data_IF_410796651623
#
_entry.id   IF_410796651623
#
_cell.length_a   1.000
_cell.length_b   1.000
_cell.length_c   1.000
_cell.angle_alpha   90.00
_cell.angle_beta   90.00
_cell.angle_gamma   90.00
#
_symmetry.space_group_name_H-M   'P 1'
#
loop_
_entity.id
_entity.type
_entity.pdbx_description
1 polymer ?
#
# COMPACT_ATOMS: atom_id res chain seq x y z
N UNK A 1 -2.20 0.91 15.81
CA UNK A 1 -3.47 1.23 16.72
C UNK A 1 -4.32 0.70 15.59
N UNK A 2 -5.46 0.26 16.36
CA UNK A 2 -7.13 -0.26 15.22
C UNK A 2 -7.70 0.66 15.22
N UNK A 3 -8.53 1.09 14.22
CA UNK A 3 -9.53 1.99 14.12
C UNK A 3 -10.62 1.14 13.82
N UNK A 4 -12.18 0.80 14.61
CA UNK A 4 -13.12 0.10 14.11
C UNK A 4 -14.53 1.16 14.28
N UNK A 5 -15.13 1.26 13.26
CA UNK A 5 -16.85 1.02 12.94
C UNK A 5 -17.53 -0.24 12.60
N UNK A 6 -18.83 0.01 13.08
CA UNK A 6 -19.63 -0.95 13.11
C UNK A 6 -21.07 -0.24 12.59
N UNK A 7 -21.64 -0.77 11.46
CA UNK A 7 -22.55 -0.01 10.76
C UNK A 7 -23.88 -1.42 10.53
N UNK A 8 -24.69 -1.17 11.75
CA UNK A 8 -26.11 -1.88 11.60
C UNK A 8 -26.19 -2.03 10.37
N UNK A 9 -26.56 -3.14 10.21
CA UNK A 9 -27.25 -4.06 8.89
C UNK A 9 -26.40 -3.74 7.78
N UNK A 10 -25.29 -4.20 8.21
CA UNK A 10 -24.11 -4.02 7.23
C UNK A 10 -22.76 -4.86 7.55
N UNK A 11 -21.88 -4.95 8.84
CA UNK A 11 -20.65 -4.90 9.46
C UNK A 11 -19.89 -4.26 10.20
N UNK A 12 -18.90 -5.23 10.36
CA UNK A 12 -17.49 -4.81 10.85
C UNK A 12 -16.41 -3.84 9.94
N UNK A 13 -16.01 -2.76 10.01
CA UNK A 13 -14.90 -2.01 9.32
C UNK A 13 -13.35 -2.03 10.13
N UNK A 14 -11.96 -2.47 9.70
CA UNK A 14 -11.50 -2.43 10.46
C UNK A 14 -10.43 -1.89 9.97
N UNK A 15 -9.24 -0.56 10.30
CA UNK A 15 -8.08 -0.43 9.60
C UNK A 15 -7.12 -0.24 11.27
N UNK A 16 -6.15 -0.68 10.58
CA UNK A 16 -4.48 -1.03 11.58
C UNK A 16 -3.87 0.08 10.94
N UNK A 17 -3.29 0.84 11.74
CA UNK A 17 -2.47 2.15 11.32
C UNK A 17 -1.36 2.12 12.47
N UNK A 18 0.15 2.42 11.80
CA UNK A 18 1.22 2.78 12.52
C UNK A 18 1.26 4.58 12.83
N UNK A 19 0.91 4.54 13.85
CA UNK A 19 0.99 6.21 13.84
C UNK A 19 2.15 6.63 14.90
N UNK A 20 2.67 7.32 14.79
CA UNK A 20 3.80 8.25 15.60
C UNK A 20 2.98 8.90 16.73
N UNK A 21 3.72 8.10 18.13
CA UNK A 21 3.02 8.40 19.57
C UNK A 21 3.32 10.14 19.47
N UNK A 22 3.69 10.66 19.10
CA UNK A 22 4.30 12.44 18.92
C UNK A 22 3.49 13.40 17.72
N UNK A 23 2.70 12.59 16.80
CA UNK A 23 1.39 13.09 16.38
C UNK A 23 0.74 13.88 17.79
N UNK A 24 0.05 15.04 17.23
CA UNK A 24 -0.66 15.46 17.75
C UNK A 24 -2.49 14.50 17.98
N UNK A 25 -3.03 14.72 18.74
CA UNK A 25 -4.53 14.54 18.69
C UNK A 25 -5.20 14.40 16.95
N UNK A 26 -5.17 15.33 16.85
CA UNK A 26 -5.82 16.29 15.81
C UNK A 26 -5.00 15.68 14.34
N UNK A 27 -3.77 15.23 14.10
CA UNK A 27 -3.48 14.07 13.35
C UNK A 27 -3.30 12.86 13.49
N UNK A 28 -3.92 12.31 14.41
CA UNK A 28 -3.79 11.09 14.25
C UNK A 28 -5.67 11.12 14.06
N UNK A 29 -6.57 11.87 14.62
CA UNK A 29 -7.85 11.79 14.09
C UNK A 29 -8.33 12.31 12.32
N UNK A 30 -6.90 12.59 11.96
CA UNK A 30 -7.15 13.36 10.44
C UNK A 30 -7.02 11.58 9.82
N UNK A 31 -5.98 11.18 10.18
CA UNK A 31 -5.39 9.82 9.46
C UNK A 31 -6.19 9.05 10.04
N UNK A 32 -6.84 8.96 11.32
CA UNK A 32 -7.96 7.60 11.16
C UNK A 32 -8.74 8.05 10.01
N UNK A 33 -9.61 8.85 10.03
CA UNK A 33 -10.74 9.56 8.77
C UNK A 33 -10.07 8.98 7.72
N UNK A 34 -8.79 9.33 7.04
CA UNK A 34 -8.57 9.09 5.98
C UNK A 34 -8.45 8.11 5.94
N UNK A 35 -7.98 7.13 6.29
CA UNK A 35 -7.60 5.91 6.36
C UNK A 35 -9.46 4.87 5.80
N UNK A 36 -10.17 5.77 6.21
CA UNK A 36 -12.02 4.80 5.88
C UNK A 36 -12.23 5.96 4.95
N UNK A 37 -11.65 6.78 3.92
CA UNK A 37 -12.03 7.21 3.30
C UNK A 37 -13.35 8.66 3.26
N UNK A 38 -12.89 9.10 4.50
CA UNK A 38 -14.04 9.90 5.31
C UNK A 38 -14.00 11.68 4.12
N UNK A 39 -15.42 11.82 3.81
CA UNK A 39 -14.90 13.29 3.14
C UNK A 39 -14.44 14.30 3.96
N UNK A 40 -13.66 14.93 3.42
CA UNK A 40 -13.26 16.60 4.03
C UNK A 40 -12.23 16.42 4.98
N UNK A 41 -11.79 14.63 5.75
CA UNK A 41 -10.83 14.27 6.26
C UNK A 41 -9.32 14.73 5.49
N UNK A 42 -9.09 14.84 4.75
CA UNK A 42 -7.51 15.57 3.55
C UNK A 42 -7.51 16.57 4.44
N UNK A 43 -8.48 17.89 4.45
CA UNK A 43 -8.61 19.46 4.97
C UNK A 43 -8.86 19.54 6.09
N UNK A 44 -9.21 18.57 7.26
CA UNK A 44 -9.54 18.86 8.68
C UNK A 44 -8.68 19.91 9.16
N UNK A 45 -7.23 19.49 9.06
CA UNK A 45 -6.50 20.56 9.35
C UNK A 45 -5.27 21.84 8.97
N UNK A 46 -6.40 22.24 7.42
CA UNK A 46 -5.88 22.61 6.79
C UNK A 46 -6.70 24.55 7.43
N UNK A 47 -6.08 25.39 8.24
CA UNK A 47 -6.78 26.42 9.00
C UNK A 47 -7.13 27.30 8.01
N UNK A 48 -8.03 28.20 8.35
CA UNK A 48 -8.48 29.33 7.78
C UNK A 48 -8.01 30.39 7.03
N UNK A 49 -7.10 30.25 7.09
CA UNK A 49 -5.72 31.95 6.31
C UNK A 49 -6.16 31.79 5.20
N UNK A 50 -5.83 31.16 4.50
CA UNK A 50 -6.74 31.60 2.99
C UNK A 50 -7.94 31.90 2.93
N UNK A 51 -8.93 32.41 3.18
CA UNK A 51 -9.83 33.54 3.19
C UNK A 51 -10.38 33.84 1.51
N UNK A 52 -9.10 33.52 0.51
CA UNK A 52 -9.13 34.24 -0.85
C UNK A 52 -10.05 33.09 -2.01
N UNK A 53 -9.71 31.60 -1.73
CA UNK A 53 -10.57 30.54 -3.04
C UNK A 53 -11.28 29.50 -2.09
N UNK A 54 -12.26 29.96 -1.55
CA UNK A 54 -13.31 28.88 -1.49
C UNK A 54 -13.97 28.67 -2.65
N UNK A 55 -13.41 27.38 -2.99
CA UNK A 55 -14.50 26.51 -4.16
C UNK A 55 -15.22 25.52 -2.93
N UNK A 56 -16.77 26.56 -3.37
CA UNK A 56 -18.11 25.92 -2.57
C UNK A 56 -18.01 24.48 -2.54
N UNK A 57 -18.49 23.60 -1.34
CA UNK A 57 -19.40 22.56 -1.28
C UNK A 57 -19.15 22.24 -0.35
N UNK A 58 -17.99 21.54 0.57
CA UNK A 58 -18.00 20.63 2.15
C UNK A 58 -18.33 21.14 3.38
N UNK A 59 -18.83 21.10 3.81
CA UNK A 59 -19.04 21.41 5.42
C UNK A 59 -18.02 20.90 6.18
N UNK A 60 -17.33 21.92 7.04
CA UNK A 60 -15.81 21.11 7.48
C UNK A 60 -16.08 19.69 8.41
N UNK A 61 -15.54 19.07 8.46
CA UNK A 61 -15.22 17.51 9.51
C UNK A 61 -15.85 17.79 11.20
N UNK A 62 -16.90 17.81 11.40
CA UNK A 62 -17.20 17.82 13.04
C UNK A 62 -16.76 16.72 13.62
N UNK A 63 -16.22 16.73 14.55
CA UNK A 63 -15.23 15.84 15.42
C UNK A 63 -15.01 15.97 16.66
N UNK A 64 -15.02 14.69 17.86
CA UNK A 64 -14.40 14.88 19.27
C UNK A 64 -13.79 13.33 19.40
N UNK A 65 -12.60 13.51 20.45
CA UNK A 65 -12.53 12.47 20.45
C UNK A 65 -12.16 11.88 21.89
N UNK A 66 -12.87 10.76 22.59
CA UNK A 66 -12.85 10.53 23.91
C UNK A 66 -12.26 9.90 24.15
N UNK A 67 -10.69 10.36 24.73
CA UNK A 67 -10.06 9.38 25.71
C UNK A 67 -10.43 8.42 26.68
N UNK A 68 -9.93 7.44 27.09
CA UNK A 68 -9.80 6.58 28.14
C UNK A 68 -8.45 6.87 28.73
N UNK A 69 -7.94 7.39 29.71
CA UNK A 69 -6.48 7.06 30.43
C UNK A 69 -6.39 6.55 31.78
N UNK A 70 -5.75 5.55 32.65
CA UNK A 70 -5.70 5.66 33.80
C UNK A 70 -6.85 5.84 34.30
N UNK A 71 -8.33 5.57 34.13
CA UNK A 71 -9.84 5.65 34.55
C UNK A 71 -9.79 7.17 34.36
N UNK A 72 -9.62 7.54 33.85
CA UNK A 72 -9.78 9.38 32.89
C UNK A 72 -10.51 9.74 32.28
N UNK A 73 -11.36 9.83 31.53
CA UNK A 73 -12.21 10.50 30.57
C UNK A 73 -11.57 11.44 29.76
N UNK A 74 -10.98 12.07 28.39
CA UNK A 74 -10.63 13.37 28.26
C UNK A 74 -11.22 13.38 27.06
N UNK A 75 -11.59 14.75 26.61
CA UNK A 75 -12.62 14.84 25.41
C UNK A 75 -11.38 16.13 24.73
N UNK A 76 -11.29 15.71 23.60
CA UNK A 76 -10.18 16.39 22.25
C UNK A 76 -11.26 17.10 20.92
N UNK A 77 -11.33 18.14 20.81
CA UNK A 77 -12.09 18.77 20.26
C UNK A 77 -11.76 20.24 20.17
N UNK A 78 -11.88 20.48 18.66
CA UNK A 78 -12.07 22.30 18.53
C UNK A 78 -12.55 23.03 19.77
N UNK A 79 -13.81 22.57 20.34
CA UNK A 79 -14.55 23.60 20.99
C UNK A 79 -14.30 23.12 22.43
N UNK A 80 -13.50 21.64 22.64
CA UNK A 80 -13.66 20.52 24.33
C UNK A 80 -12.38 20.45 24.84
N UNK A 81 -11.22 20.70 24.05
CA UNK A 81 -10.27 20.45 24.74
C UNK A 81 -8.80 20.73 23.67
N UNK A 82 -7.42 20.61 24.29
CA UNK A 82 -6.23 20.74 23.72
C UNK A 82 -5.73 19.60 22.56
N UNK A 83 -6.65 19.96 21.17
CA UNK A 83 -6.53 18.76 19.78
C UNK A 83 -4.93 18.87 19.70
N UNK A 84 -4.15 19.97 20.24
CA UNK A 84 -2.42 19.37 20.48
C UNK A 84 -1.92 18.74 20.84
N UNK A 85 -2.53 18.18 21.80
CA UNK A 85 -2.07 16.81 22.52
C UNK A 85 -1.59 15.70 21.96
N UNK A 86 0.16 15.41 22.45
CA UNK A 86 0.61 14.48 21.88
C UNK A 86 0.00 13.33 21.83
N UNK A 87 -0.12 12.14 21.02
CA UNK A 87 -0.96 11.12 21.13
C UNK A 87 -0.73 9.70 22.24
N UNK A 88 0.40 10.23 22.63
CA UNK A 88 1.29 9.18 23.59
C UNK A 88 0.86 9.93 25.11
N UNK A 89 0.23 11.26 24.70
CA UNK A 89 -0.43 11.73 26.56
C UNK A 89 -1.59 11.00 26.67
N UNK A 90 -2.68 11.33 25.38
CA UNK A 90 -4.17 11.20 25.53
C UNK A 90 -4.29 9.68 25.76
N UNK A 91 -3.65 8.84 24.80
CA UNK A 91 -4.15 7.50 24.68
C UNK A 91 -2.67 6.42 25.59
N UNK A 92 -1.89 6.70 25.08
CA UNK A 92 -0.24 5.81 25.80
C UNK A 92 -0.75 4.74 25.38
N UNK A 93 -0.11 3.60 25.54
CA UNK A 93 0.27 2.53 24.72
C UNK A 93 -0.81 1.54 24.59
N UNK A 94 -1.89 1.38 25.79
CA UNK A 94 -2.94 0.70 25.86
C UNK A 94 -4.05 1.20 25.63
N UNK A 95 -3.82 2.47 25.48
CA UNK A 95 -5.12 2.96 25.55
C UNK A 95 -6.38 2.92 24.75
N UNK A 96 -7.97 3.16 25.10
CA UNK A 96 -9.10 2.65 24.45
C UNK A 96 -9.91 4.53 24.09
N UNK A 97 -10.11 5.36 23.16
CA UNK A 97 -10.78 6.03 22.70
C UNK A 97 -12.39 6.03 21.39
N UNK A 98 -13.10 6.68 21.90
CA UNK A 98 -14.08 6.77 20.80
C UNK A 98 -13.80 8.00 20.20
N UNK A 99 -14.04 7.69 18.89
CA UNK A 99 -14.06 9.10 18.13
C UNK A 99 -15.23 8.94 17.47
N UNK A 100 -15.93 10.64 17.43
CA UNK A 100 -17.23 10.88 16.98
C UNK A 100 -16.79 11.97 15.90
N UNK A 101 -17.34 11.39 14.42
CA UNK A 101 -17.02 12.07 13.12
C UNK A 101 -18.57 12.57 12.36
N UNK A 102 -19.01 13.96 12.53
CA UNK A 102 -20.10 14.19 11.76
C UNK A 102 -21.55 13.46 12.38
N UNK A 103 -21.57 12.88 14.14
CA UNK A 103 -22.32 12.06 14.19
C UNK A 103 -21.82 10.57 14.08
N UNK A 104 -21.24 9.69 13.26
CA UNK A 104 -20.98 8.62 13.23
C UNK A 104 -19.25 8.03 14.04
N UNK A 105 -19.54 7.40 14.64
CA UNK A 105 -18.70 6.61 15.33
C UNK A 105 -17.99 5.17 15.88
N UNK A 106 -16.42 5.81 15.68
CA UNK A 106 -15.37 4.86 15.61
C UNK A 106 -14.56 4.34 17.03
N UNK A 107 -14.44 3.02 16.63
CA UNK A 107 -13.46 3.15 18.22
C UNK A 107 -11.94 2.77 17.90
N UNK A 108 -11.39 3.18 19.15
CA UNK A 108 -9.66 3.43 18.50
C UNK A 108 -8.85 2.86 19.82
N UNK A 109 -8.29 1.97 19.35
CA UNK A 109 -7.59 1.15 20.36
C UNK A 109 -5.97 1.41 19.80
N UNK A 110 -5.02 1.16 20.80
CA UNK A 110 -3.49 1.40 20.86
C UNK A 110 -3.14 -0.32 21.04
N UNK A 111 -2.82 -0.96 19.57
CA UNK A 111 -2.73 -2.56 19.68
C UNK A 111 -1.08 -2.73 20.01
N UNK A 112 -0.56 -1.71 20.30
CA UNK A 112 1.23 -2.16 20.44
C UNK A 112 2.11 -1.15 20.05
N UNK A 113 3.56 -1.21 20.25
CA UNK A 113 4.26 0.17 20.12
C UNK A 113 5.22 -0.44 19.37
N UNK A 114 6.13 -0.17 18.30
CA UNK A 114 7.22 0.07 18.07
C UNK A 114 8.69 0.77 17.45
N UNK A 115 9.24 0.56 17.83
CA UNK A 115 10.76 1.24 17.66
C UNK A 115 10.63 1.89 16.18
N UNK A 116 10.98 3.10 16.26
CA UNK A 116 10.74 3.74 14.93
C UNK A 116 11.96 5.28 14.74
N UNK A 117 12.13 4.55 13.60
CA UNK A 117 13.38 5.73 12.65
C UNK A 117 13.11 6.89 12.46
N UNK A 118 14.09 8.03 12.22
CA UNK A 118 13.53 8.97 11.79
C UNK A 118 12.93 9.18 10.20
N UNK A 119 12.88 8.46 9.52
CA UNK A 119 12.81 7.86 8.04
C UNK A 119 11.10 7.08 8.09
N UNK A 120 10.40 6.39 9.12
CA UNK A 120 9.10 6.10 9.49
C UNK A 120 7.91 7.33 8.65
N UNK A 121 7.15 7.36 8.48
CA UNK A 121 5.99 8.28 8.30
C UNK A 121 5.32 8.44 9.07
N UNK A 122 4.90 9.38 9.44
CA UNK A 122 4.24 10.24 10.47
C UNK A 122 2.58 9.16 10.74
N UNK A 123 2.08 8.86 9.99
CA UNK A 123 0.94 7.97 9.61
C UNK A 123 1.04 6.78 8.51
N UNK A 124 0.40 5.84 9.04
CA UNK A 124 0.50 4.30 7.77
C UNK A 124 -0.47 3.80 7.84
N UNK A 125 -1.18 3.06 6.72
CA UNK A 125 -2.22 2.38 6.76
C UNK A 125 -1.93 1.26 6.47
N UNK A 126 -1.95 0.36 7.60
CA UNK A 126 -1.08 -1.35 7.64
C UNK A 126 -2.13 -1.82 7.03
N UNK A 127 -3.38 -2.20 7.23
CA UNK A 127 -4.47 -2.91 6.70
C UNK A 127 -5.62 -2.73 6.90
N UNK A 128 -6.31 -3.09 5.94
CA UNK A 128 -8.03 -2.94 6.22
C UNK A 128 -8.20 -4.12 6.13
N UNK A 129 -10.07 -4.56 6.71
CA UNK A 129 -10.87 -5.43 6.80
C UNK A 129 -12.33 -4.57 6.92
N UNK A 130 -12.54 -6.10 6.08
CA UNK A 130 -14.29 -6.00 6.45
C UNK A 130 -14.99 -7.43 6.61
N UNK A 131 -15.88 -7.25 7.98
CA UNK A 131 -16.80 -8.79 8.19
C UNK A 131 -18.07 -7.98 8.39
N UNK A 132 -18.96 -8.84 7.37
CA UNK A 132 -20.32 -8.62 7.43
C UNK A 132 -20.94 -9.56 8.85
N UNK A 133 -21.94 -8.52 9.28
CA UNK A 133 -23.17 -8.94 10.38
C UNK A 133 -23.45 -10.46 10.69
N UNK A 134 -23.44 -11.31 9.81
CA UNK A 134 -23.20 -12.65 9.52
C UNK A 134 -21.81 -13.42 9.83
N UNK A 135 -20.85 -12.67 9.61
CA UNK A 135 -19.37 -13.04 10.56
C UNK A 135 -18.37 -13.54 9.10
N UNK A 136 -18.99 -13.38 7.88
CA UNK A 136 -18.22 -14.31 6.95
C UNK A 136 -17.75 -13.01 6.29
N UNK A 137 -15.98 -13.39 6.48
CA UNK A 137 -15.40 -12.26 5.65
C UNK A 137 -15.34 -12.46 4.71
N UNK A 138 -15.74 -11.16 3.67
CA UNK A 138 -16.06 -11.06 1.92
C UNK A 138 -14.86 -11.23 1.54
N UNK A 139 -14.66 -12.08 1.02
CA UNK A 139 -13.52 -12.29 -0.05
C UNK A 139 -13.64 -12.53 -1.41
N UNK A 140 -14.48 -11.30 -1.65
CA UNK A 140 -14.75 -11.41 -3.56
C UNK A 140 -15.43 -10.69 -3.73
N UNK A 141 -14.40 -8.81 -5.08
CA UNK A 141 -15.02 -9.00 -6.36
C UNK A 141 -16.46 -8.64 -6.58
N UNK A 142 -17.08 -8.16 -5.83
CA UNK A 142 -18.29 -6.99 -6.23
C UNK A 142 -18.50 -5.58 -5.89
N UNK A 143 -18.11 -4.87 -6.74
CA UNK A 143 -17.79 -3.49 -7.73
C UNK A 143 -19.25 -3.06 -6.89
N UNK A 144 -19.38 -2.60 -6.10
CA UNK A 144 -20.82 -1.70 -5.78
C UNK A 144 -20.85 -0.55 -6.67
N UNK A 145 -22.14 -1.02 -7.89
CA UNK A 145 -22.46 -0.45 -8.92
C UNK A 145 -23.51 0.95 -8.56
N UNK A 146 -22.05 2.27 -8.70
CA UNK A 146 -23.41 3.58 -7.95
C UNK A 146 -24.92 3.12 -8.09
N UNK A 147 -25.69 3.38 -7.26
CA UNK A 147 -27.12 3.68 -7.08
C UNK A 147 -27.90 4.09 -5.82
N UNK A 148 -27.77 5.53 -6.14
CA UNK A 148 -28.75 6.16 -5.26
C UNK A 148 -29.21 5.59 -3.70
N UNK A 149 -28.63 5.93 -2.66
CA UNK A 149 -28.97 5.67 -1.42
C UNK A 149 -28.61 6.81 -0.75
N UNK A 150 -29.43 7.50 0.03
CA UNK A 150 -28.58 8.73 0.88
C UNK A 150 -27.16 8.58 1.77
N UNK A 151 -26.73 9.81 1.35
CA UNK A 151 -25.26 10.02 1.78
C UNK A 151 -25.18 10.17 3.43
N UNK A 152 -24.77 9.57 4.22
CA UNK A 152 -24.05 9.58 5.44
C UNK A 152 -22.84 8.44 6.28
N UNK A 153 -22.49 7.61 5.15
CA UNK A 153 -20.96 7.62 5.13
C UNK A 153 -19.85 6.91 4.31
N UNK A 154 -20.89 6.19 3.10
CA UNK A 154 -19.90 5.90 2.13
C UNK A 154 -18.62 5.13 2.20
N UNK A 155 -18.32 5.00 3.34
CA UNK A 155 -17.25 3.97 3.38
C UNK A 155 -16.55 2.74 2.65
N UNK A 156 -15.87 2.66 2.17
CA UNK A 156 -15.61 1.40 0.96
C UNK A 156 -14.83 0.53 2.14
N UNK A 157 -15.89 -0.92 1.72
CA UNK A 157 -15.59 -2.50 2.20
C UNK A 157 -14.04 -2.43 1.54
N UNK A 158 -13.60 -2.64 0.52
CA UNK A 158 -12.14 -2.60 0.44
C UNK A 158 -10.96 -1.81 0.86
N UNK A 159 -9.81 -1.07 1.07
CA UNK A 159 -8.93 -0.62 1.16
C UNK A 159 -8.00 -0.11 -0.14
N UNK A 160 -8.13 0.55 -0.51
CA UNK A 160 -6.94 0.93 -1.64
C UNK A 160 -6.11 1.67 0.01
N UNK A 161 -4.95 0.79 0.08
CA UNK A 161 -3.62 1.17 0.99
C UNK A 161 -2.96 1.94 -0.04
N UNK A 162 -2.74 2.04 -0.95
CA UNK A 162 -1.75 2.98 -1.46
C UNK A 162 -2.14 4.28 -1.72
N UNK A 163 -3.50 4.36 -2.02
CA UNK A 163 -3.94 5.38 -2.52
C UNK A 163 -4.29 6.55 -0.70
N UNK A 164 -4.66 5.34 -0.28
CA UNK A 164 -4.34 5.76 1.36
C UNK A 164 -3.11 6.35 1.91
N UNK A 165 -1.99 5.60 1.85
CA UNK A 165 -1.11 5.66 2.02
C UNK A 165 0.03 7.27 1.56
N UNK A 166 -0.57 7.58 0.12
CA UNK A 166 -0.03 8.48 -0.33
C UNK A 166 -0.69 9.85 -0.01
N UNK A 167 -2.06 9.78 0.37
CA UNK A 167 -2.97 10.75 1.44
C UNK A 167 -2.15 11.00 2.86
N UNK A 168 -1.06 10.08 3.44
CA UNK A 168 -1.20 10.45 4.60
C UNK A 168 0.26 10.05 4.64
N UNK A 169 1.17 10.01 3.80
CA UNK A 169 2.24 10.53 3.71
C UNK A 169 2.66 11.85 3.41
N UNK A 170 1.74 12.79 2.23
CA UNK A 170 2.15 13.33 1.61
C UNK A 170 2.63 13.08 0.14
N UNK A 171 2.39 14.38 -0.56
CA UNK A 171 3.10 14.51 -2.10
C UNK A 171 4.19 14.53 -1.86
N UNK A 172 4.91 13.36 -2.30
CA UNK A 172 6.57 13.53 -2.43
C UNK A 172 6.97 13.72 -3.84
N UNK A 173 7.73 14.63 -4.44
CA UNK A 173 8.10 15.26 -6.14
C UNK A 173 8.38 14.06 -6.64
N UNK A 174 7.81 14.03 -7.79
CA UNK A 174 8.40 12.88 -8.84
C UNK A 174 9.97 12.43 -8.73
N UNK A 175 10.50 13.41 -8.79
CA UNK A 175 12.29 13.96 -8.46
C UNK A 175 12.60 12.85 -7.45
N UNK A 176 12.33 12.83 -6.52
CA UNK A 176 12.45 12.69 -4.91
C UNK A 176 12.33 10.90 -5.02
N UNK A 177 11.14 10.81 -6.15
CA UNK A 177 10.46 9.10 -5.80
C UNK A 177 11.51 8.28 -6.93
N UNK A 178 11.59 8.86 -7.50
CA UNK A 178 12.85 8.22 -9.15
C UNK A 178 14.27 8.03 -8.24
N UNK A 179 14.31 9.24 -7.36
CA UNK A 179 16.04 8.82 -7.05
C UNK A 179 16.36 7.66 -5.85
N UNK A 180 15.03 7.30 -5.42
CA UNK A 180 15.03 6.39 -4.30
C UNK A 180 15.32 4.73 -5.17
N UNK A 181 14.78 5.11 -6.24
CA UNK A 181 14.02 3.91 -6.97
C UNK A 181 15.73 3.04 -7.53
N UNK A 182 15.68 1.20 -7.83
CA UNK A 182 16.56 0.55 -8.61
C UNK A 182 17.16 1.83 -9.76
N UNK A 183 18.09 1.31 -10.13
CA UNK A 183 19.12 2.32 -11.54
C UNK A 183 18.20 1.85 -12.48
N UNK A 184 17.84 0.12 -12.47
CA UNK A 184 17.85 -0.07 -13.59
C UNK A 184 15.38 -0.24 -13.87
N UNK A 185 15.33 -0.18 -12.59
CA UNK A 185 14.01 0.21 -13.09
C UNK A 185 13.38 1.69 -13.05
N UNK A 186 14.28 2.64 -13.22
CA UNK A 186 14.49 4.05 -12.94
C UNK A 186 14.64 4.70 -14.71
N UNK A 187 15.62 3.79 -15.14
CA UNK A 187 15.76 3.76 -16.97
C UNK A 187 14.58 3.42 -17.45
N UNK A 188 13.74 2.49 -16.93
CA UNK A 188 12.65 1.44 -17.77
C UNK A 188 11.33 2.98 -17.82
N UNK A 189 11.15 3.45 -16.19
CA UNK A 189 10.27 4.17 -16.24
C UNK A 189 10.74 5.42 -17.16
N UNK A 190 11.86 5.60 -17.12
CA UNK A 190 12.23 7.30 -18.23
C UNK A 190 11.96 6.59 -19.51
N UNK A 191 12.34 5.73 -19.65
CA UNK A 191 12.26 4.87 -21.10
C UNK A 191 10.93 5.10 -22.01
N UNK A 192 9.80 4.69 -20.71
CA UNK A 192 8.74 3.88 -21.43
C UNK A 192 7.66 5.33 -21.02
N UNK A 193 8.12 6.55 -20.65
CA UNK A 193 7.55 7.70 -19.97
C UNK A 193 6.46 7.49 -19.00
N UNK A 194 6.56 6.36 -17.95
CA UNK A 194 5.41 6.10 -17.20
C UNK A 194 5.14 6.74 -15.86
N UNK A 195 5.69 8.10 -15.60
CA UNK A 195 5.46 8.98 -14.70
C UNK A 195 4.02 8.54 -13.81
N UNK A 196 3.12 7.96 -14.76
CA UNK A 196 1.90 7.92 -14.17
C UNK A 196 1.50 6.77 -13.02
N UNK A 197 3.08 5.93 -13.01
CA UNK A 197 3.35 4.78 -11.88
C UNK A 197 3.59 5.54 -10.81
N UNK A 198 3.98 6.79 -10.71
CA UNK A 198 4.60 7.56 -9.49
C UNK A 198 3.64 7.37 -8.00
N UNK A 199 2.44 7.18 -8.54
CA UNK A 199 1.24 7.05 -7.05
C UNK A 199 1.64 5.90 -6.27
N UNK A 200 1.85 4.84 -6.97
CA UNK A 200 1.93 3.48 -6.69
C UNK A 200 3.59 2.96 -5.97
N UNK A 201 4.35 3.72 -6.72
CA UNK A 201 6.06 3.54 -6.42
C UNK A 201 5.83 4.56 -4.94
N UNK A 202 5.11 5.86 -4.63
CA UNK A 202 5.06 6.57 -3.33
C UNK A 202 4.70 5.77 -2.42
N UNK A 203 3.15 4.85 -2.46
CA UNK A 203 2.62 3.64 -1.59
C UNK A 203 3.39 3.34 -1.10
N UNK A 204 4.63 2.63 -1.82
CA UNK A 204 5.58 1.37 -1.35
C UNK A 204 6.74 2.46 -0.36
N UNK A 205 6.86 3.84 0.28
CA UNK A 205 7.25 4.09 0.65
C UNK A 205 8.85 3.22 0.75
N UNK A 206 9.49 4.30 -0.50
CA UNK A 206 11.24 3.88 -1.06
C UNK A 206 12.26 4.18 -0.13
N UNK A 207 11.74 5.28 0.47
CA UNK A 207 12.79 6.21 1.33
C UNK A 207 13.14 5.50 2.55
N UNK A 208 12.16 4.78 2.95
CA UNK A 208 12.38 3.43 4.39
C UNK A 208 13.22 2.56 4.33
N UNK A 209 14.47 2.15 4.70
CA UNK A 209 14.69 1.22 4.57
C UNK A 209 14.73 -0.19 4.59
N UNK A 210 14.47 -1.14 3.48
CA UNK A 210 13.21 -2.34 3.94
C UNK A 210 14.03 -3.43 5.01
N UNK A 211 13.22 -3.92 5.41
CA UNK A 211 13.42 -4.94 6.52
C UNK A 211 12.90 -5.96 6.44
N UNK A 212 14.33 -6.69 5.42
CA UNK A 212 14.19 -7.91 5.26
C UNK A 212 15.33 -8.95 6.24
N UNK A 213 15.58 -9.89 6.03
CA UNK A 213 16.67 -10.64 6.83
C UNK A 213 17.95 -10.59 5.85
N UNK A 214 19.42 -10.57 6.42
CA UNK A 214 20.26 -10.50 5.76
C UNK A 214 20.26 -11.57 4.81
N UNK A 215 20.09 -12.64 5.03
CA UNK A 215 19.60 -14.43 4.12
C UNK A 215 19.30 -14.11 3.19
N UNK A 216 17.98 -13.25 3.20
CA UNK A 216 17.34 -13.44 1.79
C UNK A 216 17.51 -12.05 1.43
N UNK A 217 18.37 -11.00 1.68
CA UNK A 217 18.85 -10.41 0.96
C UNK A 217 19.88 -9.95 0.31
N UNK A 218 20.60 -11.00 0.65
CA UNK A 218 21.87 -11.97 -0.29
C UNK A 218 21.15 -12.64 -1.46
N UNK A 219 20.38 -13.24 -1.13
CA UNK A 219 19.72 -13.86 -2.51
C UNK A 219 18.56 -13.09 -3.62
N UNK A 220 17.83 -11.45 -3.06
CA UNK A 220 17.39 -10.66 -3.64
C UNK A 220 18.26 -9.79 -4.26
N UNK A 221 19.34 -9.62 -3.53
CA UNK A 221 20.41 -8.79 -4.80
C UNK A 221 20.67 -9.40 -5.37
N UNK A 222 20.26 -10.10 -6.35
CA UNK A 222 20.41 -10.85 -7.93
C UNK A 222 19.80 -10.65 -8.24
N UNK A 223 18.63 -9.77 -8.06
CA UNK A 223 17.53 -9.75 -9.14
C UNK A 223 17.28 -8.42 -9.69
N UNK A 224 16.92 -8.25 -11.09
CA UNK A 224 16.30 -9.66 -11.64
C UNK A 224 17.23 -10.13 -12.47
N UNK A 225 17.00 -11.96 -12.14
CA UNK A 225 17.65 -12.61 -13.05
C UNK A 225 17.93 -13.37 -14.10
N UNK A 226 16.86 -12.43 -15.04
CA UNK A 226 17.14 -12.58 -16.52
C UNK A 226 17.95 -12.15 -17.17
N UNK A 227 18.37 -12.59 -18.53
CA UNK A 227 19.37 -11.76 -18.74
C UNK A 227 19.51 -10.74 -20.11
N UNK A 228 18.11 -11.30 -20.89
CA UNK A 228 17.31 -10.72 -21.78
C UNK A 228 16.86 -9.42 -21.28
N UNK A 229 16.90 -7.99 -22.37
CA UNK A 229 16.62 -6.85 -21.85
C UNK A 229 15.04 -6.68 -21.29
N UNK A 230 14.36 -7.70 -22.68
CA UNK A 230 12.93 -8.05 -22.32
C UNK A 230 12.14 -8.57 -21.50
N UNK A 231 13.21 -9.47 -20.96
CA UNK A 231 13.17 -10.69 -19.89
C UNK A 231 13.34 -9.86 -18.77
N UNK A 232 14.22 -8.68 -18.57
CA UNK A 232 14.41 -8.37 -17.29
C UNK A 232 13.37 -7.07 -16.97
N UNK A 233 12.81 -6.30 -18.35
CA UNK A 233 11.66 -5.36 -18.34
C UNK A 233 10.40 -6.21 -18.07
N UNK A 234 10.31 -7.62 -18.29
CA UNK A 234 9.15 -8.36 -17.81
C UNK A 234 9.32 -8.56 -15.78
N UNK A 235 10.78 -8.68 -15.98
CA UNK A 235 10.46 -9.23 -14.21
C UNK A 235 10.80 -7.79 -13.69
N UNK A 236 10.89 -6.89 -13.71
CA UNK A 236 10.68 -5.14 -13.48
C UNK A 236 8.91 -5.28 -12.95
N UNK A 237 8.49 -4.97 -14.30
CA UNK A 237 7.13 -5.11 -14.51
C UNK A 237 5.87 -5.67 -13.43
N UNK A 238 6.54 -7.73 -13.11
CA UNK A 238 6.16 -8.02 -12.38
C UNK A 238 6.48 -7.85 -10.75
N UNK A 239 7.89 -7.47 -10.48
CA UNK A 239 8.26 -7.18 -9.18
C UNK A 239 7.33 -5.94 -8.74
N UNK A 240 6.69 -4.68 -9.93
CA UNK A 240 6.42 -3.55 -9.55
C UNK A 240 4.56 -4.20 -9.08
N UNK A 241 4.27 -4.98 -10.11
CA UNK A 241 2.78 -5.36 -10.13
C UNK A 241 2.37 -6.13 -8.80
N UNK A 242 3.81 -6.93 -8.26
CA UNK A 242 3.34 -7.94 -7.55
C UNK A 242 3.33 -7.10 -5.91
N UNK A 243 4.21 -6.00 -6.15
CA UNK A 243 4.43 -4.71 -4.86
C UNK A 243 2.93 -4.32 -4.47
N UNK A 244 2.22 -4.41 -5.26
CA UNK A 244 0.63 -3.69 -4.68
C UNK A 244 -0.31 -4.76 -3.85
N UNK A 245 0.54 -6.34 -3.78
CA UNK A 245 -0.43 -6.98 -3.12
C UNK A 245 -1.69 -7.43 -3.26
N UNK A 246 -2.05 -7.06 -4.45
CA UNK A 246 -3.65 -7.23 -5.19
C UNK A 246 -3.27 -8.63 -5.71
N UNK A 247 -4.62 -9.37 -6.09
CA UNK A 247 -4.73 -10.31 -6.58
C UNK A 247 -3.88 -10.62 -7.69
N UNK A 248 -3.74 -11.71 -8.24
CA UNK A 248 -3.17 -12.74 -9.46
C UNK A 248 -3.84 -11.63 -11.07
N UNK A 249 -4.94 -11.49 -11.07
CA UNK A 249 -5.69 -10.58 -12.19
C UNK A 249 -5.12 -9.35 -12.14
N UNK A 250 -5.78 -8.55 -11.24
CA UNK A 250 -5.07 -7.50 -10.80
C UNK A 250 -3.53 -6.90 -11.21
N UNK A 251 -3.19 -8.14 -10.80
CA UNK A 251 -1.08 -7.99 -10.92
C UNK A 251 -1.01 -8.40 -12.41
N UNK A 252 -1.71 -9.51 -13.22
CA UNK A 252 -1.39 -10.02 -14.19
C UNK A 252 -1.75 -8.59 -15.32
N UNK A 253 -2.72 -7.97 -15.09
CA UNK A 253 -3.48 -6.86 -15.84
C UNK A 253 -2.38 -5.30 -15.51
N UNK A 254 -1.89 -5.43 -14.26
CA UNK A 254 -1.10 -3.88 -13.93
C UNK A 254 0.24 -4.20 -14.70
N UNK A 255 1.37 -5.70 -14.71
CA UNK A 255 2.22 -6.10 -15.55
C UNK A 255 2.11 -6.17 -17.07
N UNK A 256 0.44 -6.15 -17.52
CA UNK A 256 0.66 -6.41 -19.02
C UNK A 256 0.97 -4.64 -19.56
N UNK A 257 -0.02 -4.38 -18.78
CA UNK A 257 -0.07 -2.49 -18.89
C UNK A 257 1.29 -1.60 -18.53
N UNK A 258 2.23 -2.03 -17.91
CA UNK A 258 3.39 -1.67 -17.95
C UNK A 258 4.52 -2.40 -18.79
N UNK A 259 4.66 -3.45 -19.65
CA UNK A 259 5.00 -3.57 -20.45
C UNK A 259 4.73 -3.44 -21.79
N UNK A 260 3.16 -2.92 -21.85
CA UNK A 260 2.75 -2.47 -23.32
C UNK A 260 3.27 -0.98 -23.01
N UNK A 261 3.49 -0.17 -22.47
CA UNK A 261 3.52 0.99 -22.37
C UNK A 261 5.46 1.55 -22.11
N UNK A 262 6.13 0.62 -22.02
CA UNK A 262 7.35 0.32 -22.29
C UNK A 262 7.60 -0.42 -23.70
N UNK A 263 6.36 -0.66 -24.47
CA UNK A 263 6.74 -0.40 -26.23
C UNK A 263 7.33 -1.92 -26.32
N UNK A 264 7.51 -2.84 -25.43
CA UNK A 264 7.66 -4.16 -25.76
C UNK A 264 6.64 -5.11 -26.50
N UNK A 265 7.39 -5.74 -27.71
CA UNK A 265 6.57 -6.34 -28.76
C UNK A 265 6.98 -7.91 -28.19
N UNK A 266 6.25 -8.86 -28.68
CA UNK A 266 6.35 -10.18 -29.00
C UNK A 266 7.24 -10.56 -29.99
N UNK A 267 7.85 -9.62 -30.84
CA UNK A 267 8.81 -9.52 -31.91
C UNK A 267 10.27 -9.41 -31.15
N UNK A 268 10.36 -8.66 -30.01
CA UNK A 268 11.47 -8.37 -29.09
C UNK A 268 11.70 -9.50 -27.86
N UNK A 269 10.46 -10.11 -28.06
CA UNK A 269 10.79 -11.19 -27.12
C UNK A 269 10.78 -12.37 -27.52
N UNK A 270 11.20 -12.36 -29.04
CA UNK A 270 11.76 -13.24 -30.08
C UNK A 270 10.66 -14.75 -30.06
N UNK A 271 9.74 -14.46 -29.43
CA UNK A 271 8.40 -15.54 -29.18
C UNK A 271 7.87 -15.60 -31.05
N UNK A 272 7.51 -16.90 -31.30
CA UNK A 272 6.98 -17.61 -32.44
C UNK A 272 5.59 -16.90 -32.23
N UNK A 273 5.21 -16.64 -34.13
CA UNK A 273 3.63 -16.61 -34.33
C UNK A 273 2.73 -17.61 -33.41
N UNK A 274 1.94 -16.81 -33.01
CA UNK A 274 0.89 -17.70 -32.32
C UNK A 274 -0.70 -17.27 -33.56
N UNK A 275 -1.74 -18.61 -33.35
CA UNK A 275 -3.06 -18.37 -33.92
C UNK A 275 -3.49 -17.09 -32.98
N UNK A 276 -3.98 -16.03 -33.96
CA UNK A 276 -4.34 -14.78 -33.84
C UNK A 276 -3.93 -14.18 -32.53
N UNK A 277 -2.38 -13.98 -32.93
CA UNK A 277 -0.87 -13.00 -32.66
C UNK A 277 0.29 -12.83 -33.20
N UNK A 278 -0.11 -11.30 -33.49
CA UNK A 278 0.87 -10.98 -35.15
C UNK A 278 2.23 -10.67 -34.00
N UNK A 279 3.32 -10.75 -34.89
CA UNK A 279 4.61 -9.75 -33.62
C UNK A 279 4.78 -8.90 -33.40
N UNK A 280 3.90 -7.83 -33.93
CA UNK A 280 3.88 -6.67 -32.98
C UNK A 280 2.84 -6.15 -31.83
N UNK A 281 1.95 -7.38 -31.77
CA UNK A 281 1.47 -7.64 -30.88
C UNK A 281 2.23 -7.36 -29.46
N UNK A 282 1.47 -6.55 -28.19
CA UNK A 282 1.81 -6.86 -27.16
C UNK A 282 1.51 -7.57 -26.26
N UNK A 283 2.54 -8.05 -25.19
CA UNK A 283 2.85 -9.04 -24.64
C UNK A 283 1.97 -9.73 -23.58
N UNK A 284 1.01 -10.87 -23.33
CA UNK A 284 0.32 -11.13 -22.54
C UNK A 284 0.91 -11.47 -21.42
N UNK A 285 0.34 -11.69 -20.19
CA UNK A 285 0.78 -11.77 -18.78
C UNK A 285 1.26 -13.86 -18.72
N UNK A 286 0.63 -14.67 -19.77
CA UNK A 286 1.17 -16.08 -19.52
C UNK A 286 2.74 -15.65 -19.87
N UNK A 287 2.88 -14.88 -21.22
CA UNK A 287 4.25 -14.84 -21.96
C UNK A 287 5.24 -13.88 -21.47
N UNK A 288 4.59 -12.59 -20.58
CA UNK A 288 5.86 -12.06 -19.47
C UNK A 288 5.95 -12.67 -18.29
N UNK A 289 5.46 -13.29 -17.45
CA UNK A 289 5.68 -14.53 -17.03
C UNK A 289 6.56 -16.08 -17.07
N UNK A 290 6.63 -15.87 -18.52
CA UNK A 290 7.78 -16.91 -18.93
C UNK A 290 8.70 -16.30 -18.87
N UNK A 291 9.13 -15.01 -19.41
CA UNK A 291 10.22 -14.11 -19.78
C UNK A 291 10.63 -13.98 -18.64
N UNK A 292 9.95 -13.75 -17.17
CA UNK A 292 10.47 -13.42 -16.07
C UNK A 292 10.51 -14.27 -15.13
N UNK A 293 10.59 -15.95 -15.63
CA UNK A 293 10.28 -17.18 -14.87
C UNK A 293 11.41 -17.10 -13.79
N UNK A 294 12.65 -16.83 -14.20
CA UNK A 294 14.25 -16.80 -13.37
C UNK A 294 14.00 -16.00 -12.00
N UNK A 295 13.31 -14.81 -12.40
CA UNK A 295 12.93 -14.17 -11.08
C UNK A 295 11.75 -14.27 -10.46
N UNK A 296 10.88 -14.99 -11.01
CA UNK A 296 9.95 -15.68 -10.16
C UNK A 296 9.95 -16.68 -9.57
N UNK A 297 11.08 -17.53 -9.63
CA UNK A 297 11.54 -18.66 -8.98
C UNK A 297 12.32 -18.38 -7.96
N UNK A 298 13.17 -17.37 -7.83
CA UNK A 298 13.94 -16.87 -7.18
C UNK A 298 12.56 -16.35 -5.51
N UNK A 299 11.54 -15.41 -6.38
CA UNK A 299 10.64 -14.87 -5.25
C UNK A 299 10.01 -15.58 -4.65
N UNK A 300 9.64 -16.52 -5.00
CA UNK A 300 8.61 -17.99 -4.71
C UNK A 300 9.64 -18.94 -3.73
N UNK A 301 10.56 -19.18 -3.98
CA UNK A 301 12.04 -19.61 -3.23
C UNK A 301 11.88 -19.02 -1.79
N UNK A 302 12.14 -17.76 -1.71
CA UNK A 302 12.26 -16.40 -0.67
C UNK A 302 10.70 -16.39 -0.19
N UNK A 303 9.40 -17.07 -0.58
CA UNK A 303 8.33 -16.53 0.14
C UNK A 303 7.66 -15.54 -0.67
N UNK A 304 7.77 -14.92 -1.69
CA UNK A 304 7.67 -13.62 -2.03
C UNK A 304 6.33 -13.52 -2.75
N UNK A 305 6.14 -14.52 -3.34
CA UNK A 305 5.40 -15.13 -4.97
C UNK A 305 4.89 -16.67 -4.45
N UNK A 306 4.08 -17.37 -4.96
CA UNK A 306 3.27 -18.33 -5.11
C UNK A 306 3.78 -19.02 -6.21
N UNK A 307 4.76 -19.66 -6.25
CA UNK A 307 5.00 -20.52 -7.62
C UNK A 307 3.93 -21.41 -8.16
N UNK A 308 3.75 -20.61 -9.51
CA UNK A 308 2.56 -21.50 -10.18
C UNK A 308 2.46 -22.93 -10.66
N UNK A 309 1.89 -23.54 -9.87
CA UNK A 309 2.03 -24.96 -10.02
C UNK A 309 1.35 -25.15 -11.67
N UNK A 310 2.52 -25.36 -12.71
CA UNK A 310 2.30 -25.85 -14.00
C UNK A 310 1.01 -26.97 -13.99
N UNK A 311 -0.36 -26.04 -14.28
CA UNK A 311 -1.39 -26.84 -14.69
C UNK A 311 -1.36 -28.17 -15.31
N UNK A 312 -1.07 -29.20 -15.07
CA UNK A 312 -0.99 -30.32 -15.11
C UNK A 312 -0.01 -31.63 -15.00
N UNK A 313 0.89 -30.97 -14.25
CA UNK A 313 1.83 -31.94 -13.16
C UNK A 313 1.61 -32.63 -12.52
N UNK A 314 0.87 -33.53 -12.32
CA UNK A 314 0.89 -34.83 -11.11
C UNK A 314 2.09 -34.50 -10.56
N UNK A 315 2.80 -34.51 -9.62
CA UNK A 315 4.17 -34.67 -8.53
C UNK A 315 3.72 -34.31 -7.67
N UNK A 316 3.42 -35.41 -6.43
CA UNK A 316 3.01 -34.72 -4.89
C UNK A 316 3.73 -34.49 -3.85
N UNK A 317 5.24 -33.59 -4.93
CA UNK A 317 6.35 -32.37 -4.28
C UNK A 317 5.08 -31.22 -4.11
N UNK A 318 4.71 -31.32 -2.89
CA UNK A 318 4.39 -29.87 -1.69
C UNK A 318 5.30 -29.00 -2.07
N UNK A 319 6.38 -27.68 -2.88
CA UNK A 319 7.44 -27.16 -2.37
C UNK A 319 7.08 -26.78 -1.06
N UNK A 320 8.10 -26.94 0.02
CA UNK A 320 8.05 -26.32 1.78
C UNK A 320 8.48 -24.96 1.26
N UNK A 321 7.68 -24.16 0.45
CA UNK A 321 7.56 -22.85 0.39
C UNK A 321 7.20 -22.12 1.63
N UNK A 322 8.14 -21.12 2.07
CA UNK A 322 8.69 -20.34 2.99
C UNK A 322 7.57 -19.44 3.18
N UNK A 323 5.64 -19.97 4.20
CA UNK A 323 4.98 -19.05 3.73
C UNK A 323 5.76 -17.75 4.50
N UNK A 324 5.55 -16.70 3.71
CA UNK A 324 5.66 -15.91 4.58
C UNK A 324 4.21 -14.65 4.96
N UNK A 325 4.45 -13.65 5.90
CA UNK A 325 2.84 -12.93 5.93
C UNK A 325 3.17 -11.71 4.78
N UNK A 326 2.00 -10.95 4.49
CA UNK A 326 1.87 -10.02 3.94
C UNK A 326 2.98 -8.53 3.77
N UNK A 327 3.38 -8.83 5.32
CA UNK A 327 4.34 -7.48 5.79
C UNK A 327 5.43 -8.10 5.12
N UNK A 328 5.76 -9.61 5.12
CA UNK A 328 7.44 -9.78 4.71
C UNK A 328 7.68 -9.94 3.47
N UNK A 329 6.32 -10.22 2.53
CA UNK A 329 6.53 -9.82 1.35
C UNK A 329 6.44 -8.56 0.66
N UNK A 330 5.53 -7.73 1.18
CA UNK A 330 6.13 -5.95 1.11
C UNK A 330 7.35 -5.39 1.44
N UNK A 331 7.95 -5.77 2.43
CA UNK A 331 9.63 -5.53 2.48
C UNK A 331 10.44 -6.15 1.65
N UNK A 332 10.60 -7.49 1.43
CA UNK A 332 10.71 -8.02 -0.04
C UNK A 332 10.66 -7.43 -1.06
N UNK A 333 10.01 -6.77 -1.32
CA UNK A 333 8.91 -5.60 -2.68
C UNK A 333 10.03 -4.48 -2.84
N UNK A 334 9.92 -3.55 -1.21
CA UNK A 334 10.48 -2.81 -0.65
C UNK A 334 12.40 -3.13 -1.27
N UNK A 335 12.90 -3.84 -0.60
CA UNK A 335 14.46 -4.34 -0.93
C UNK A 335 14.76 -4.07 -2.51
N UNK A 336 13.70 -4.58 -2.98
CA UNK A 336 14.04 -4.86 -4.77
C UNK A 336 14.00 -3.86 -5.22
N UNK A 337 13.04 -2.63 -5.18
CA UNK A 337 12.63 -1.33 -5.65
C UNK A 337 13.43 -0.61 -5.47
N UNK A 338 13.58 -0.26 -4.13
CA UNK A 338 14.66 0.57 -3.84
C UNK A 338 16.25 0.66 -4.37
N UNK A 339 16.61 1.99 -4.35
CA UNK A 339 18.34 1.62 -4.69
C UNK A 339 19.48 0.95 -4.55
N UNK A 340 20.03 0.21 -4.75
CA UNK A 340 21.06 0.02 -3.87
C UNK A 340 22.72 0.46 -4.06
N UNK A 341 22.94 2.12 -3.22
CA UNK A 341 24.03 2.38 -3.54
C UNK A 341 25.67 0.72 -3.08
N UNK A 342 25.66 1.26 -4.26
CA UNK A 342 26.99 -0.42 -4.63
C UNK A 342 28.05 -0.22 -3.51
N UNK A 343 28.02 -0.74 -2.77
CA UNK A 343 29.03 -1.07 -1.60
C UNK A 343 30.31 -0.09 -2.08
N UNK A 344 30.48 0.67 -1.34
CA UNK A 344 31.56 1.90 -1.54
C UNK A 344 32.40 1.38 -0.31
N UNK A 345 33.58 1.62 0.11
CA UNK A 345 34.41 0.87 0.52
C UNK A 345 34.43 1.25 2.17
N UNK A 346 34.49 0.54 3.51
CA UNK A 346 34.73 0.79 4.45
C UNK A 346 35.82 1.58 4.85
N UNK A 347 36.31 2.69 4.25
CA UNK A 347 37.25 3.45 5.39
C UNK A 347 36.88 3.27 7.04
N UNK A 348 37.53 2.74 6.76
CA UNK A 348 38.49 2.53 8.59
C UNK A 348 39.20 1.42 8.74
#
# INVERSE_FOLDING_TARGET
MLAEHHRTGEGYFTRALGVNSAMSVAETVRAVLISFSWPGAVRMLQDAGDAGSSVSGDAPVTWALHARRSDRLRVYSRTGGPIGTPLREALGRDGTATLFADGVVFTVTTAGSMTRDDHTPDAVCLAGDFIDEQGTVSTAGAADTAGTVARTSGIPREVDLAAVNVTLTGEETVEQILAGIAPELHDLLLAGDLYEFTPLLQALDLERPAQVSEGIQSVLSTLPAETTPVGRAAAWARIVALSTLSDRTASDEITEMLMAALGFTRADADLAPDVGKLSSDPLDAGEIRRLSAATGHVLATCGADVWGQREGTVSGVTPLVRRCSLVERLEMYRFLLQRRDGNSPREV
#
